data_IF_593458301512
#
_entry.id   IF_593458301512
#
_cell.length_a   1.000
_cell.length_b   1.000
_cell.length_c   1.000
_cell.angle_alpha   90.00
_cell.angle_beta   90.00
_cell.angle_gamma   90.00
#
_symmetry.space_group_name_H-M   'P 1'
#
loop_
_entity.id
_entity.type
_entity.pdbx_description
1 polymer ?
#
# COMPACT_ATOMS: atom_id res chain seq x y z
N UNK A 1 10.23 10.24 -4.16
CA UNK A 1 11.18 10.72 -3.07
C UNK A 1 11.20 11.71 -3.44
N UNK A 2 10.53 12.53 -2.50
CA UNK A 2 10.47 14.65 -2.52
C UNK A 2 11.58 14.77 -2.79
N UNK A 3 12.08 16.10 -3.72
CA UNK A 3 13.12 16.58 -4.42
C UNK A 3 14.34 16.86 -3.52
N UNK A 4 13.45 17.28 -1.78
CA UNK A 4 14.26 17.45 -0.62
C UNK A 4 14.92 16.24 0.04
N UNK A 5 14.28 15.54 -0.02
CA UNK A 5 14.43 14.03 0.52
C UNK A 5 15.95 13.56 -0.32
N UNK A 6 16.13 13.49 -1.43
CA UNK A 6 17.44 13.25 -2.35
C UNK A 6 18.68 13.25 -1.62
N UNK A 7 18.94 14.90 -1.73
CA UNK A 7 19.71 15.92 -0.86
C UNK A 7 20.26 14.96 0.79
N UNK A 8 18.97 14.97 1.25
CA UNK A 8 19.42 14.36 2.81
C UNK A 8 20.12 12.80 2.61
N UNK A 9 19.35 11.54 1.57
CA UNK A 9 19.71 11.02 1.51
C UNK A 9 21.07 10.75 0.78
N UNK A 10 21.39 11.45 0.09
CA UNK A 10 22.96 11.79 -0.21
C UNK A 10 24.02 11.68 0.21
N UNK A 11 23.46 12.76 1.62
CA UNK A 11 24.66 13.45 2.71
C UNK A 11 24.72 12.28 3.75
N UNK A 12 23.59 11.84 3.87
CA UNK A 12 23.12 10.72 4.97
C UNK A 12 24.22 9.50 4.64
N UNK A 13 24.13 8.75 3.57
CA UNK A 13 24.73 7.56 2.45
C UNK A 13 26.32 7.96 3.07
N UNK A 14 26.78 9.69 2.46
CA UNK A 14 28.25 9.71 2.57
C UNK A 14 28.66 9.50 3.82
N UNK A 15 27.81 10.25 4.85
CA UNK A 15 28.32 10.30 6.72
C UNK A 15 28.40 8.43 7.21
N UNK A 16 27.26 7.51 6.21
CA UNK A 16 27.55 6.12 6.84
C UNK A 16 28.72 5.32 6.11
N UNK A 17 28.47 6.10 5.05
CA UNK A 17 29.99 5.39 4.40
C UNK A 17 31.38 5.34 5.00
N UNK A 18 31.92 6.60 5.23
CA UNK A 18 32.37 7.60 5.52
C UNK A 18 32.72 6.02 7.26
N UNK A 19 31.74 6.18 8.17
CA UNK A 19 32.03 5.66 9.69
C UNK A 19 32.14 3.99 9.22
N UNK A 20 31.69 3.53 8.71
CA UNK A 20 31.33 2.30 8.01
C UNK A 20 32.72 1.90 7.42
N UNK A 21 32.89 2.74 6.53
CA UNK A 21 34.76 2.13 6.23
C UNK A 21 35.43 2.51 6.93
N UNK A 22 35.68 3.20 8.07
CA UNK A 22 36.64 3.67 8.89
C UNK A 22 36.64 2.94 10.45
N UNK A 23 35.24 2.15 10.84
CA UNK A 23 35.18 1.80 12.08
C UNK A 23 34.92 0.54 12.27
N UNK A 24 34.87 -0.18 13.57
CA UNK A 24 34.83 -0.98 14.09
C UNK A 24 33.69 -1.98 14.11
N UNK A 25 33.13 -3.16 14.11
CA UNK A 25 32.31 -3.74 13.77
C UNK A 25 30.48 -3.14 14.14
N UNK A 26 30.67 -2.72 15.76
CA UNK A 26 29.80 -1.85 16.57
C UNK A 26 29.54 -0.11 15.37
N UNK A 27 30.18 0.14 14.98
CA UNK A 27 30.31 1.53 14.28
C UNK A 27 29.97 1.02 12.70
N UNK A 28 30.07 -0.05 12.25
CA UNK A 28 29.77 -0.15 11.29
C UNK A 28 28.04 -0.82 11.38
N UNK A 29 27.56 -1.41 12.04
CA UNK A 29 26.70 -2.01 12.33
C UNK A 29 25.34 -0.34 12.66
N UNK A 30 25.53 0.04 13.08
CA UNK A 30 25.18 1.53 13.94
C UNK A 30 25.13 2.80 12.57
N UNK A 31 26.36 2.68 11.67
CA UNK A 31 26.61 3.30 10.36
C UNK A 31 25.01 2.67 10.03
N UNK A 32 24.98 1.70 9.10
CA UNK A 32 23.95 0.85 8.55
C UNK A 32 22.63 1.02 8.98
N UNK A 33 22.38 0.65 10.16
CA UNK A 33 20.81 0.97 10.88
C UNK A 33 20.39 2.48 10.98
N UNK A 34 21.37 3.36 11.21
CA UNK A 34 21.54 5.01 11.28
C UNK A 34 20.49 5.07 9.54
N UNK A 35 21.66 5.02 8.78
CA UNK A 35 21.62 4.79 7.35
C UNK A 35 19.98 4.62 6.84
N UNK A 36 19.40 3.57 7.10
CA UNK A 36 18.26 2.60 6.91
C UNK A 36 17.24 3.51 7.63
N UNK A 37 17.39 4.13 9.02
CA UNK A 37 16.32 4.77 10.15
C UNK A 37 15.89 6.03 8.87
N UNK A 38 16.97 6.62 8.66
CA UNK A 38 16.87 7.90 7.63
C UNK A 38 16.21 7.79 6.23
N UNK A 39 16.33 6.99 5.84
CA UNK A 39 15.77 6.53 4.40
C UNK A 39 14.85 6.39 4.35
N UNK A 40 14.24 5.54 5.64
CA UNK A 40 12.94 4.96 5.94
C UNK A 40 12.04 5.74 5.95
N UNK A 41 12.34 6.88 7.44
CA UNK A 41 11.95 8.28 7.68
C UNK A 41 11.42 8.94 6.29
N UNK A 42 12.36 9.17 5.43
CA UNK A 42 12.67 10.53 4.26
C UNK A 42 11.28 9.86 3.17
N UNK A 43 11.29 8.30 3.58
CA UNK A 43 10.57 8.09 1.99
C UNK A 43 8.94 7.78 3.33
N UNK A 44 8.83 7.88 4.14
CA UNK A 44 7.26 8.02 4.86
C UNK A 44 7.30 8.95 4.70
N UNK A 45 7.91 10.40 5.11
CA UNK A 45 7.52 11.43 4.84
C UNK A 45 6.82 12.17 3.64
N UNK A 46 7.49 11.35 2.20
CA UNK A 46 7.37 11.85 1.15
C UNK A 46 5.72 11.05 0.78
N UNK A 47 5.09 10.18 1.70
CA UNK A 47 3.91 9.52 2.07
C UNK A 47 2.97 10.51 2.64
N UNK A 48 2.84 10.99 3.31
CA UNK A 48 2.34 11.97 4.42
C UNK A 48 2.00 10.89 5.93
N UNK A 49 3.25 9.65 6.04
CA UNK A 49 3.07 8.57 7.04
C UNK A 49 4.04 9.25 8.09
N UNK A 50 4.06 9.16 8.96
CA UNK A 50 5.07 8.80 10.30
C UNK A 50 5.58 7.96 10.47
N UNK A 51 7.20 7.89 10.89
CA UNK A 51 7.84 7.35 10.73
C UNK A 51 7.77 5.69 12.24
N UNK A 52 7.77 4.98 12.06
CA UNK A 52 7.26 3.46 13.07
C UNK A 52 8.36 3.09 13.52
N UNK A 53 9.89 3.12 12.94
CA UNK A 53 10.76 2.35 13.33
C UNK A 53 10.94 1.60 12.17
N UNK A 54 12.37 1.12 11.66
CA UNK A 54 13.02 0.22 11.19
C UNK A 54 12.11 -1.22 11.21
N UNK A 55 11.19 -2.38 10.38
CA UNK A 55 10.51 -3.43 9.94
C UNK A 55 11.47 -4.39 9.94
N UNK A 56 11.48 -5.86 10.89
CA UNK A 56 12.51 -7.00 10.37
C UNK A 56 12.52 -7.01 9.07
N UNK A 57 13.86 -7.30 8.83
CA UNK A 57 13.75 -8.18 7.26
C UNK A 57 12.88 -9.43 7.61
N UNK A 58 12.50 -9.40 5.82
CA UNK A 58 11.86 -10.80 5.46
C UNK A 58 10.45 -10.45 5.45
N UNK A 59 9.92 -9.40 6.06
CA UNK A 59 8.19 -9.17 5.25
C UNK A 59 7.68 -9.41 4.14
N UNK A 60 6.64 -10.22 4.69
CA UNK A 60 6.15 -10.32 2.99
C UNK A 60 5.10 -8.86 2.26
N UNK A 61 6.14 -8.75 1.20
CA UNK A 61 5.87 -7.60 0.41
C UNK A 61 4.34 -7.58 0.09
N UNK A 62 3.36 -8.46 0.33
CA UNK A 62 2.40 -8.62 -0.46
C UNK A 62 2.25 -9.32 -1.41
N UNK A 63 0.95 -9.97 -2.78
CA UNK A 63 1.20 -10.41 -3.43
C UNK A 63 1.41 -9.81 -5.01
N UNK A 64 1.75 -8.18 -4.74
CA UNK A 64 1.49 -7.32 -6.18
C UNK A 64 2.96 -7.15 -6.08
N UNK A 65 3.63 -6.95 -4.88
CA UNK A 65 4.80 -6.39 -5.42
C UNK A 65 5.75 -7.68 -6.44
N UNK A 66 5.67 -8.86 -6.24
CA UNK A 66 6.69 -9.96 -6.66
C UNK A 66 6.03 -10.06 -8.08
N UNK A 67 4.90 -9.85 -8.25
CA UNK A 67 3.90 -10.02 -9.51
C UNK A 67 4.54 -8.43 -10.45
N UNK A 68 4.40 -7.77 -9.76
CA UNK A 68 4.91 -6.22 -10.79
C UNK A 68 6.15 -6.36 -11.16
N UNK A 69 7.28 -6.87 -10.68
CA UNK A 69 8.60 -6.84 -10.22
C UNK A 69 8.50 -7.94 -11.39
N UNK A 70 8.10 -9.24 -11.49
CA UNK A 70 8.01 -10.34 -12.73
C UNK A 70 7.48 -9.65 -13.93
N UNK A 71 6.44 -8.98 -13.92
CA UNK A 71 5.63 -8.16 -15.29
C UNK A 71 6.84 -7.69 -15.84
N UNK A 72 7.61 -7.09 -15.19
CA UNK A 72 9.01 -5.83 -15.67
C UNK A 72 9.58 -6.76 -16.50
N UNK A 73 10.22 -7.89 -15.69
CA UNK A 73 11.07 -8.77 -16.02
C UNK A 73 10.53 -9.48 -17.70
N UNK A 74 9.65 -9.67 -17.60
CA UNK A 74 8.63 -10.48 -18.89
C UNK A 74 8.63 -9.69 -19.70
N UNK A 75 8.35 -8.55 -19.12
CA UNK A 75 7.99 -7.42 -20.46
C UNK A 75 6.25 -7.45 -20.74
N UNK A 76 5.47 -8.22 -19.56
CA UNK A 76 4.31 -8.58 -19.64
C UNK A 76 3.34 -8.28 -18.37
N UNK A 77 2.27 -7.25 -18.48
CA UNK A 77 1.90 -6.65 -17.37
C UNK A 77 0.45 -7.53 -17.24
N UNK A 78 0.04 -8.34 -18.28
CA UNK A 78 -1.15 -9.24 -17.89
C UNK A 78 -1.63 -9.99 -16.79
N UNK A 79 -0.94 -10.79 -16.35
CA UNK A 79 -0.62 -11.65 -15.15
C UNK A 79 -0.94 -10.35 -13.84
N UNK A 80 -0.34 -9.39 -13.95
CA UNK A 80 -0.77 -8.35 -12.96
C UNK A 80 -2.18 -7.79 -13.08
N UNK A 81 -3.01 -7.94 -14.25
CA UNK A 81 -4.27 -7.05 -14.50
C UNK A 81 -5.39 -8.28 -13.83
N UNK A 82 -4.89 -9.49 -14.46
CA UNK A 82 -5.85 -10.59 -14.16
C UNK A 82 -5.96 -10.76 -12.97
N UNK A 83 -5.43 -10.44 -12.10
CA UNK A 83 -4.95 -10.89 -10.76
C UNK A 83 -5.95 -9.55 -10.08
N UNK A 84 -5.71 -8.44 -10.07
CA UNK A 84 -6.97 -7.34 -9.79
C UNK A 84 -8.43 -7.89 -9.90
N UNK A 85 -8.27 -8.04 -11.47
CA UNK A 85 -9.92 -8.44 -11.92
C UNK A 85 -10.37 -9.35 -11.30
N UNK A 86 -9.60 -10.62 -10.94
CA UNK A 86 -10.27 -11.72 -10.24
C UNK A 86 -10.68 -11.11 -8.41
N UNK A 87 -9.00 -10.47 -7.71
CA UNK A 87 -9.88 -10.04 -6.58
C UNK A 87 -10.81 -8.89 -6.97
N UNK A 88 -11.06 -8.14 -7.58
CA UNK A 88 -12.34 -7.07 -7.67
C UNK A 88 -13.99 -8.03 -8.47
N UNK A 89 -13.68 -8.94 -8.61
CA UNK A 89 -14.74 -9.88 -9.47
C UNK A 89 -15.00 -10.71 -7.70
N UNK A 90 -14.21 -11.16 -6.63
CA UNK A 90 -14.47 -11.76 -5.46
C UNK A 90 -14.82 -11.40 -4.66
N UNK A 91 -14.82 -9.89 -4.56
CA UNK A 91 -15.06 -9.07 -3.26
C UNK A 91 -16.65 -8.53 -3.66
N UNK A 92 -16.37 -7.91 -4.76
CA UNK A 92 -18.00 -7.28 -5.32
C UNK A 92 -19.08 -8.45 -5.12
N UNK A 93 -18.36 -9.85 -5.63
CA UNK A 93 -19.63 -10.79 -5.76
C UNK A 93 -19.15 -11.41 -4.42
N UNK A 94 -19.05 -11.57 -3.53
CA UNK A 94 -19.30 -11.11 -1.32
C UNK A 94 -19.92 -10.55 -1.05
N UNK A 95 -19.61 -9.32 -1.52
CA UNK A 95 -21.00 -8.08 -1.08
C UNK A 95 -22.09 -8.66 -1.59
N UNK A 96 -22.02 -8.78 -3.03
CA UNK A 96 -23.41 -8.88 -4.15
C UNK A 96 -24.46 -9.88 -2.92
N UNK A 97 -23.79 -11.41 -2.90
CA UNK A 97 -24.43 -12.46 -2.01
C UNK A 97 -25.12 -11.57 -0.69
N UNK A 98 -24.17 -10.87 -0.07
CA UNK A 98 -24.91 -10.50 1.59
C UNK A 98 -26.00 -9.70 1.62
N UNK A 99 -25.83 -8.98 0.15
CA UNK A 99 -27.14 -8.03 -0.19
C UNK A 99 -28.30 -8.87 -0.06
N UNK A 100 -28.45 -10.08 -1.22
CA UNK A 100 -28.98 -11.00 -1.92
C UNK A 100 -29.96 -11.86 -0.46
N UNK A 101 -28.63 -12.03 0.01
CA UNK A 101 -29.02 -12.93 1.46
C UNK A 101 -30.07 -12.12 2.46
N UNK A 102 -29.83 -10.62 2.54
CA UNK A 102 -31.00 -9.73 3.52
C UNK A 102 -32.03 -9.22 2.78
N UNK A 103 -32.23 -9.76 1.57
CA UNK A 103 -33.30 -9.00 0.49
C UNK A 103 -34.64 -8.98 0.93
N UNK A 104 -34.93 -10.17 1.41
CA UNK A 104 -36.14 -10.75 1.72
C UNK A 104 -36.77 -10.87 2.85
N UNK A 105 -37.31 -9.73 3.62
CA UNK A 105 -37.55 -9.47 5.27
C UNK A 105 -39.14 -8.65 5.05
N UNK A 106 -39.53 -8.71 6.24
CA UNK A 106 -40.60 -8.44 6.15
C UNK A 106 -40.82 -6.90 6.50
N UNK A 107 -41.20 -6.27 5.78
CA UNK A 107 -41.73 -4.66 6.04
C UNK A 107 -42.11 -3.95 7.13
N UNK A 108 -42.46 -4.86 8.15
CA UNK A 108 -42.79 -4.56 9.29
C UNK A 108 -41.50 -4.84 10.63
N UNK A 109 -40.41 -5.61 10.24
CA UNK A 109 -39.44 -6.21 10.70
C UNK A 109 -38.29 -5.01 10.66
N UNK A 110 -38.50 -4.05 11.47
CA UNK A 110 -37.01 -2.81 11.20
C UNK A 110 -35.92 -3.13 11.50
N UNK A 111 -35.28 -4.60 12.42
CA UNK A 111 -34.56 -5.07 12.11
C UNK A 111 -33.65 -4.94 11.29
N UNK A 112 -34.30 -6.40 10.83
CA UNK A 112 -34.31 -7.22 9.31
C UNK A 112 -34.00 -6.20 8.24
N UNK A 113 -35.12 -5.22 8.03
CA UNK A 113 -34.71 -3.54 7.01
C UNK A 113 -33.69 -3.06 7.07
N UNK A 114 -33.14 -2.26 8.53
CA UNK A 114 -31.92 -1.98 8.71
C UNK A 114 -30.31 -2.71 8.23
N UNK A 115 -30.52 -4.44 8.36
CA UNK A 115 -29.59 -5.02 8.07
C UNK A 115 -29.25 -5.38 6.56
N UNK A 116 -30.97 -5.37 5.50
CA UNK A 116 -30.49 -5.24 4.18
C UNK A 116 -30.08 -3.52 3.61
N UNK A 117 -30.42 -3.00 4.29
CA UNK A 117 -29.66 -1.15 4.00
C UNK A 117 -28.51 -1.55 4.56
N UNK A 118 -27.76 -1.97 5.64
CA UNK A 118 -26.58 -1.78 5.58
C UNK A 118 -26.24 -2.79 4.80
N UNK A 119 -26.66 -3.62 4.44
CA UNK A 119 -25.20 -4.81 3.44
C UNK A 119 -25.37 -3.80 1.88
N UNK A 120 -26.84 -3.17 1.83
CA UNK A 120 -26.25 -2.70 0.29
C UNK A 120 -25.78 -1.18 0.57
N UNK A 121 -26.14 -0.41 1.25
CA UNK A 121 -24.39 0.15 1.57
C UNK A 121 -23.16 0.08 1.40
N UNK A 122 -22.65 -1.01 1.81
CA UNK A 122 -21.33 -1.49 2.08
C UNK A 122 -21.06 -1.67 0.41
N UNK A 123 -22.03 -2.78 0.10
CA UNK A 123 -22.17 -2.95 -1.52
C UNK A 123 -21.50 -1.44 -2.17
N UNK A 124 -22.46 -0.57 -2.15
CA UNK A 124 -22.72 0.38 -2.89
C UNK A 124 -21.45 1.42 -2.62
N UNK A 125 -20.87 1.62 -1.24
CA UNK A 125 -20.16 2.13 -0.97
C UNK A 125 -18.43 1.68 -1.12
N UNK A 126 -18.65 0.64 -0.97
CA UNK A 126 -16.98 -0.69 -1.53
C UNK A 126 -16.92 -0.20 -3.48
N UNK A 127 -18.36 -0.17 -4.07
CA UNK A 127 -18.11 -0.39 -4.82
C UNK A 127 -17.26 1.24 -5.57
N UNK A 128 -18.21 2.16 -5.21
CA UNK A 128 -18.07 3.39 -5.56
C UNK A 128 -16.82 4.27 -5.41
N UNK A 129 -16.26 3.37 -3.68
CA UNK A 129 -14.24 4.09 -3.23
C UNK A 129 -13.59 3.01 -4.11
N UNK A 130 -13.21 2.04 -4.83
CA UNK A 130 -12.74 1.01 -5.51
C UNK A 130 -12.77 1.69 -6.79
N UNK A 131 -13.97 2.11 -7.38
CA UNK A 131 -13.96 2.81 -8.84
C UNK A 131 -13.28 4.18 -8.35
N UNK A 132 -13.60 5.07 -7.61
CA UNK A 132 -12.88 6.29 -7.16
C UNK A 132 -11.62 6.33 -7.17
N UNK A 133 -11.05 5.43 -6.18
CA UNK A 133 -9.16 4.95 -6.05
C UNK A 133 -9.10 5.03 -7.87
N UNK A 134 -9.35 3.77 -8.60
CA UNK A 134 -9.13 3.68 -10.06
C UNK A 134 -9.01 4.81 -10.93
N UNK A 135 -10.14 5.66 -10.77
CA UNK A 135 -9.86 6.55 -11.59
C UNK A 135 -9.18 7.78 -10.96
N UNK A 136 -9.30 7.90 -9.70
CA UNK A 136 -8.51 9.50 -8.89
C UNK A 136 -7.27 8.99 -8.17
N UNK A 137 -6.07 8.22 -8.68
CA UNK A 137 -5.14 7.59 -8.16
C UNK A 137 -4.21 8.52 -7.23
N UNK A 138 -3.87 8.42 -6.02
CA UNK A 138 -2.98 8.87 -5.29
C UNK A 138 -1.72 8.88 -5.95
N UNK A 139 -1.31 9.41 -6.49
CA UNK A 139 0.43 9.11 -6.91
C UNK A 139 1.18 9.75 -6.50
N UNK A 140 2.39 8.54 -5.77
CA UNK A 140 3.59 8.61 -5.37
C UNK A 140 4.05 9.63 -5.99
N UNK A 141 4.34 10.88 -5.61
CA UNK A 141 4.76 12.04 -6.39
C UNK A 141 3.99 13.20 -7.25
N UNK A 142 3.76 14.42 -7.63
CA UNK A 142 3.12 15.23 -7.83
C UNK A 142 4.06 15.53 -8.59
N UNK A 143 4.46 14.86 -9.93
CA UNK A 143 5.47 15.70 -10.80
C UNK A 143 5.27 17.28 -11.48
N UNK A 144 5.54 18.35 -10.61
CA UNK A 144 5.74 18.99 -10.43
C UNK A 144 6.91 19.86 -12.07
N UNK A 145 6.19 19.70 -12.95
CA UNK A 145 6.91 20.54 -14.25
C UNK A 145 7.18 22.02 -14.29
#
# INVERSE_FOLDING_TARGET
MHLEGEKEVKDAFTKALNVYSNGNEDAKKLAEYWFFETVVRIHREGEGAGYTGLKPAGLDPGPMVPKVDKALDDGDISEVIKHLQNAVAEEITEHFKHVMHSKDYDVNDVPSARKHISAYLHLTLYSHHLYHFIKNPILHEKDEH
#
